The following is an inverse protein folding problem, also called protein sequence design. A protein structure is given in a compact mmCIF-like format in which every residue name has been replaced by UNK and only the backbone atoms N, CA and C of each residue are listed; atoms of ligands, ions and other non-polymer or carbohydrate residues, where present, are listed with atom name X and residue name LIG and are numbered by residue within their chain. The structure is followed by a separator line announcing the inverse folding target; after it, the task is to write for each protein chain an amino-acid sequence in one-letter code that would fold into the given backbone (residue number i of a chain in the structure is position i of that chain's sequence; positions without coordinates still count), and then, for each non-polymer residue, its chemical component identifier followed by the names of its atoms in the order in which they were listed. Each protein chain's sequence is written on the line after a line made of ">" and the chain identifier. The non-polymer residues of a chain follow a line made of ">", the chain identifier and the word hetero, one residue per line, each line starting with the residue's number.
data_IF_797842978878
#
_entry.id   IF_797842978878
#
_cell.length_a   1.000
_cell.length_b   1.000
_cell.length_c   1.000
_cell.angle_alpha   90.00
_cell.angle_beta   90.00
_cell.angle_gamma   90.00
#
_symmetry.space_group_name_H-M   'P 1'
#
loop_
_entity.id
_entity.type
_entity.pdbx_description
1 polymer ?
#
# COMPACT_ATOMS: atom_id res chain seq x y z
N UNK A 1 -10.15 10.32 -5.22
CA UNK A 1 -10.77 10.27 -3.67
C UNK A 1 -10.30 9.22 -3.25
N UNK A 2 -9.66 8.49 -2.21
CA UNK A 2 -9.67 7.52 -1.35
C UNK A 2 -10.78 7.41 -0.92
N UNK A 3 -11.15 5.68 -1.01
CA UNK A 3 -12.63 5.09 -0.92
C UNK A 3 -12.69 4.06 0.54
N UNK A 4 -11.60 3.30 0.15
CA UNK A 4 -10.85 2.06 0.47
C UNK A 4 -9.59 2.22 1.41
N UNK A 5 -9.36 1.57 2.34
CA UNK A 5 -7.93 1.28 3.01
C UNK A 5 -8.07 -0.50 3.35
N UNK A 6 -6.90 -1.70 3.27
CA UNK A 6 -7.28 -2.82 4.06
C UNK A 6 -5.90 -3.03 4.12
N UNK A 7 -5.29 -3.49 5.79
CA UNK A 7 -4.02 -3.19 6.05
C UNK A 7 -3.75 -4.55 7.05
N UNK A 8 -2.16 -5.78 6.59
CA UNK A 8 -2.48 -6.41 7.65
C UNK A 8 -1.10 -6.47 8.34
N UNK A 9 -0.93 -6.34 9.45
CA UNK A 9 0.10 -6.62 10.20
C UNK A 9 0.90 -5.51 10.47
N UNK A 10 0.14 -3.97 10.81
CA UNK A 10 1.20 -3.07 10.88
C UNK A 10 0.22 -2.16 12.15
N UNK A 11 1.60 -2.49 13.25
CA UNK A 11 1.87 -1.82 14.71
C UNK A 11 0.51 -2.69 15.31
N UNK A 12 -0.29 -1.91 16.13
CA UNK A 12 -1.62 -2.52 16.74
C UNK A 12 -2.68 -3.31 16.45
N UNK A 13 -2.53 -2.87 14.56
CA UNK A 13 -3.47 -3.32 13.86
C UNK A 13 -3.32 -5.12 13.23
N UNK A 14 -3.67 -5.80 13.71
CA UNK A 14 -3.36 -7.42 12.98
C UNK A 14 -3.95 -6.78 11.46
N UNK A 15 -5.18 -6.95 11.63
CA UNK A 15 -5.73 -6.81 10.52
C UNK A 15 -7.02 -5.17 10.39
N UNK A 16 -6.77 -4.25 9.04
CA UNK A 16 -7.94 -3.71 8.66
C UNK A 16 -8.50 -4.35 7.49
N UNK A 17 -9.95 -4.42 7.35
CA UNK A 17 -10.61 -5.26 6.21
C UNK A 17 -11.39 -4.41 5.32
N UNK A 18 -10.89 -3.80 4.43
CA UNK A 18 -12.18 -2.82 3.67
C UNK A 18 -12.55 -1.64 4.12
N UNK A 19 -11.65 -0.97 5.22
CA UNK A 19 -12.45 0.25 6.03
C UNK A 19 -12.55 1.13 5.08
N UNK A 20 -14.02 1.52 4.96
CA UNK A 20 -14.81 2.48 4.14
C UNK A 20 -14.08 3.58 4.75
N UNK A 21 -13.55 4.46 3.57
CA UNK A 21 -13.33 6.29 3.94
C UNK A 21 -14.19 7.02 2.95
N UNK A 22 -14.70 7.90 4.32
CA UNK A 22 -15.90 9.11 3.63
C UNK A 22 -14.88 10.50 3.44
N UNK A 23 -15.59 11.49 2.69
CA UNK A 23 -14.68 12.65 2.41
C UNK A 23 -14.93 13.11 4.20
N UNK A 24 -15.58 12.58 4.87
CA UNK A 24 -15.16 13.23 6.47
C UNK A 24 -15.41 11.50 7.12
N UNK A 25 -14.31 11.31 7.91
CA UNK A 25 -14.53 10.12 8.30
C UNK A 25 -13.74 10.57 9.69
N UNK A 26 -14.23 10.16 10.70
CA UNK A 26 -14.29 9.88 12.38
C UNK A 26 -13.73 8.72 12.73
N UNK A 27 -12.25 8.77 13.51
CA UNK A 27 -11.49 7.76 13.93
C UNK A 27 -11.89 7.73 15.59
N UNK A 28 -12.80 6.78 16.24
CA UNK A 28 -13.48 6.58 17.62
C UNK A 28 -12.87 5.23 18.43
N UNK A 29 -12.58 5.46 19.72
CA UNK A 29 -12.01 4.41 20.27
C UNK A 29 -11.28 4.54 21.62
N UNK A 30 -10.82 4.25 22.64
CA UNK A 30 -9.81 4.27 23.53
C UNK A 30 -8.26 4.26 23.11
N UNK A 31 -7.72 5.56 24.36
CA UNK A 31 -6.64 5.87 24.25
C UNK A 31 -5.66 4.58 23.61
N UNK A 32 -4.52 4.68 22.66
CA UNK A 32 -4.28 3.65 22.06
C UNK A 32 -4.41 2.80 21.78
N UNK A 33 -5.45 2.80 20.81
CA UNK A 33 -6.01 1.80 20.10
C UNK A 33 -5.70 1.24 18.93
N UNK A 34 -4.69 2.20 18.44
CA UNK A 34 -4.25 2.23 16.90
C UNK A 34 -4.73 3.17 16.36
N UNK A 35 -5.61 4.39 16.25
CA UNK A 35 -5.80 5.08 15.55
C UNK A 35 -4.74 5.94 14.75
N UNK A 36 -4.29 6.83 15.47
CA UNK A 36 -3.17 7.49 14.78
C UNK A 36 -2.28 6.45 13.94
N UNK A 37 -2.20 5.00 14.04
CA UNK A 37 -1.19 4.24 13.31
C UNK A 37 -2.50 4.56 11.64
N UNK A 38 -3.41 4.16 11.59
CA UNK A 38 -4.04 4.23 10.52
C UNK A 38 -3.75 5.70 9.67
N UNK A 39 -3.44 7.01 10.39
CA UNK A 39 -2.81 8.19 9.64
C UNK A 39 -1.46 8.23 8.99
N UNK A 40 -0.57 7.74 9.99
CA UNK A 40 1.09 7.72 10.23
C UNK A 40 1.26 6.40 8.57
N UNK A 41 0.08 5.31 9.02
CA UNK A 41 0.07 4.42 7.13
C UNK A 41 0.13 5.28 5.62
N UNK A 42 -0.74 6.42 6.12
CA UNK A 42 -1.33 7.06 4.98
C UNK A 42 -0.01 7.92 4.62
N UNK A 43 0.78 8.49 5.50
CA UNK A 43 1.93 9.40 5.56
C UNK A 43 3.00 8.64 5.07
N UNK A 44 3.02 7.73 5.36
CA UNK A 44 4.21 6.48 5.31
C UNK A 44 4.17 6.42 3.92
N UNK A 45 3.09 6.13 3.17
CA UNK A 45 2.91 6.36 1.77
C UNK A 45 3.35 7.15 0.64
N UNK A 46 2.57 8.51 1.46
CA UNK A 46 2.92 9.57 1.14
C UNK A 46 4.12 10.24 0.90
N UNK A 47 4.91 9.91 2.01
CA UNK A 47 6.75 10.22 2.39
C UNK A 47 7.33 9.31 0.92
N UNK A 48 6.65 7.85 0.69
CA UNK A 48 7.40 7.04 -0.19
C UNK A 48 7.13 7.50 -1.60
N UNK A 49 5.87 7.83 -1.73
CA UNK A 49 5.37 7.79 -2.77
C UNK A 49 6.36 9.75 -3.33
N UNK A 50 6.89 10.57 -2.29
CA UNK A 50 7.85 11.96 -2.22
C UNK A 50 9.37 11.72 -2.71
N UNK A 51 9.70 10.27 -2.24
CA UNK A 51 11.13 9.78 -1.92
C UNK A 51 11.67 10.41 -3.29
N UNK A 52 13.03 10.84 -3.71
CA UNK A 52 14.12 11.24 -4.23
C UNK A 52 14.51 9.48 -4.50
N UNK A 53 14.36 8.73 -3.27
CA UNK A 53 15.42 7.26 -3.12
C UNK A 53 14.31 6.35 -3.70
N UNK A 54 14.62 6.01 -5.49
CA UNK A 54 13.52 4.56 -5.82
C UNK A 54 13.94 3.26 -5.43
N UNK A 55 15.27 3.31 -4.74
CA UNK A 55 15.69 1.72 -4.23
C UNK A 55 14.68 1.40 -2.84
N UNK A 56 14.33 2.27 -2.12
CA UNK A 56 14.21 2.14 -1.17
C UNK A 56 12.74 1.37 -1.19
N UNK A 57 11.91 0.62 -0.64
CA UNK A 57 10.39 0.29 -0.46
C UNK A 57 9.26 0.68 -0.35
N UNK A 58 9.99 1.09 1.03
CA UNK A 58 8.57 1.91 2.08
C UNK A 58 10.11 3.15 3.18
N UNK A 59 9.32 4.60 2.65
CA UNK A 59 10.01 5.31 3.76
C UNK A 59 9.28 5.29 4.66
N UNK A 60 10.10 5.18 6.10
CA UNK A 60 9.30 4.86 7.16
C UNK A 60 9.85 6.17 8.59
N UNK A 61 10.69 7.17 7.34
CA UNK A 61 11.21 8.61 8.18
C UNK A 61 12.41 8.50 8.86
N UNK A 62 12.43 10.18 9.31
CA UNK A 62 13.45 10.34 9.90
C UNK A 62 13.08 11.82 10.70
N UNK A 63 13.39 12.74 11.33
CA UNK A 63 12.93 13.64 12.13
C UNK A 63 12.57 14.80 11.29
N UNK A 64 12.37 14.36 10.02
CA UNK A 64 12.19 15.69 9.36
C UNK A 64 11.00 15.25 8.41
N UNK A 65 10.54 14.24 8.58
CA UNK A 65 9.06 13.59 7.56
C UNK A 65 8.28 13.10 8.08
N UNK A 66 7.33 13.45 7.41
CA UNK A 66 5.71 13.39 8.20
C UNK A 66 5.31 12.46 8.97
N UNK A 67 6.16 11.45 9.48
CA UNK A 67 5.89 10.48 9.68
C UNK A 67 7.59 9.72 10.31
N UNK A 68 8.13 9.69 11.76
CA UNK A 68 9.43 8.45 12.15
C UNK A 68 8.86 7.27 12.59
N UNK A 69 8.61 6.15 11.91
CA UNK A 69 8.27 4.47 12.17
C UNK A 69 9.18 4.05 12.01
N UNK A 70 10.67 4.29 12.70
CA UNK A 70 11.98 3.75 12.88
C UNK A 70 12.14 2.36 11.63
N UNK A 71 11.67 1.51 11.68
CA UNK A 71 12.60 0.37 10.78
C UNK A 71 11.42 -0.82 10.37
N UNK A 72 11.41 -1.14 9.34
CA UNK A 72 10.39 -2.58 9.03
C UNK A 72 9.74 -2.95 9.75
N UNK A 73 10.51 -3.58 10.96
CA UNK A 73 10.33 -4.49 12.48
C UNK A 73 9.69 -3.68 13.31
N UNK A 74 9.81 -2.60 13.38
CA UNK A 74 9.16 -1.71 14.17
C UNK A 74 7.30 -1.36 14.04
N UNK A 75 7.23 -1.75 12.59
CA UNK A 75 5.58 -1.33 11.84
C UNK A 75 5.26 -2.73 11.89
N UNK A 76 5.81 -3.83 11.88
CA UNK A 76 5.31 -5.02 11.81
C UNK A 76 4.27 -5.75 12.81
N UNK A 77 3.52 -5.37 12.79
CA UNK A 77 2.59 -6.14 13.84
C UNK A 77 3.11 -7.06 14.96
N UNK A 78 3.07 -6.84 16.14
CA UNK A 78 3.48 -7.52 16.95
C UNK A 78 5.32 -8.22 16.75
N UNK A 79 6.24 -7.36 16.47
CA UNK A 79 7.58 -7.77 15.42
C UNK A 79 7.56 -9.36 14.92
N UNK A 80 6.46 -9.75 14.70
CA UNK A 80 6.48 -11.13 13.87
C UNK A 80 7.61 -11.43 12.92
N UNK A 81 8.12 -12.70 13.10
CA UNK A 81 9.04 -12.71 12.06
C UNK A 81 8.91 -14.44 11.33
N UNK A 82 8.90 -14.84 9.86
CA UNK A 82 9.41 -13.47 9.12
C UNK A 82 8.15 -12.28 8.91
N UNK A 83 8.97 -10.91 9.21
CA UNK A 83 7.83 -9.82 9.01
C UNK A 83 7.07 -9.78 7.70
N UNK A 84 5.95 -9.11 7.58
CA UNK A 84 4.62 -9.55 7.04
C UNK A 84 3.83 -8.14 6.94
N UNK A 85 3.81 -7.03 5.86
CA UNK A 85 2.91 -6.27 5.56
C UNK A 85 2.38 -5.92 4.41
N UNK A 86 1.05 -6.24 4.23
CA UNK A 86 0.30 -6.11 3.42
C UNK A 86 -1.22 -5.23 3.26
N UNK A 87 -1.36 -4.46 2.02
CA UNK A 87 -2.25 -3.31 1.75
C UNK A 87 -3.08 -3.22 1.09
N UNK A 88 -4.14 -2.47 0.81
CA UNK A 88 -4.85 -2.35 -0.50
C UNK A 88 -5.34 -0.64 -0.45
N UNK A 89 -5.76 -0.09 -1.71
CA UNK A 89 -6.01 1.39 -1.47
C UNK A 89 -6.63 1.27 -2.65
N UNK A 90 -7.80 1.91 -2.35
CA UNK A 90 -9.41 1.70 -3.67
C UNK A 90 -9.32 3.03 -3.84
N UNK A 91 -9.24 3.86 -4.74
CA UNK A 91 -9.69 5.46 -4.66
C UNK A 91 -10.23 5.63 -6.30
N UNK A 92 -11.49 6.46 -6.39
CA UNK A 92 -11.98 7.43 -7.38
C UNK A 92 -11.14 7.82 -8.29
N UNK A 93 -11.06 8.37 -9.47
CA UNK A 93 -10.04 9.28 -10.98
C UNK A 93 -10.71 10.43 -10.67
N UNK A 94 -9.95 11.17 -10.62
CA UNK A 94 -10.52 12.84 -10.88
C UNK A 94 -10.97 13.23 -12.72
N UNK A 95 -10.17 12.51 -13.58
CA UNK A 95 -10.54 12.21 -15.23
C UNK A 95 -10.36 10.16 -15.25
N UNK A 96 -11.54 10.21 -15.88
CA UNK A 96 -11.20 8.52 -16.32
C UNK A 96 -9.84 8.27 -16.98
N UNK A 97 -9.15 6.84 -16.41
CA UNK A 97 -8.00 6.69 -16.94
C UNK A 97 -8.67 5.75 -18.08
N UNK A 98 -7.94 6.16 -19.57
CA UNK A 98 -8.26 5.43 -20.59
C UNK A 98 -7.23 4.67 -21.19
N UNK A 99 -7.19 3.20 -21.37
CA UNK A 99 -6.27 2.57 -21.48
C UNK A 99 -6.51 2.08 -22.93
N UNK A 100 -5.64 2.72 -23.96
CA UNK A 100 -5.49 2.14 -25.55
C UNK A 100 -5.48 0.62 -26.22
N UNK A 101 -5.55 0.21 -27.00
CA UNK A 101 -5.36 -0.77 -27.69
C UNK A 101 -4.11 -0.96 -27.95
N UNK A 102 -3.21 -1.90 -27.69
CA UNK A 102 -1.84 -1.64 -28.30
C UNK A 102 -1.59 -2.13 -29.42
N UNK A 103 -2.80 -2.86 -30.19
CA UNK A 103 -2.80 -3.52 -31.34
C UNK A 103 -3.26 -2.31 -32.45
N UNK A 104 -4.48 -0.95 -31.75
CA UNK A 104 -5.14 -0.35 -32.74
C UNK A 104 -4.65 1.22 -31.88
N UNK A 105 -4.26 2.19 -32.83
CA UNK A 105 -3.86 3.32 -32.49
C UNK A 105 -5.14 4.05 -32.55
N UNK A 106 -6.06 3.87 -32.96
CA UNK A 106 -7.73 4.35 -33.32
C UNK A 106 -8.70 3.80 -31.74
N UNK A 107 -8.33 2.27 -30.92
CA UNK A 107 -9.33 1.96 -30.31
C UNK A 107 -9.21 2.08 -28.69
N UNK A 108 -10.10 1.98 -28.00
CA UNK A 108 -10.12 1.90 -26.80
C UNK A 108 -10.01 0.32 -26.00
N UNK A 109 -9.18 -0.38 -25.46
CA UNK A 109 -9.49 -1.05 -24.95
C UNK A 109 -10.45 -1.28 -23.44
N UNK A 110 -10.17 -0.38 -22.79
CA UNK A 110 -11.42 -0.02 -21.24
C UNK A 110 -11.03 1.56 -20.84
N UNK A 111 -11.89 1.58 -20.28
CA UNK A 111 -11.95 2.92 -19.62
C UNK A 111 -12.08 2.63 -17.88
N UNK A 112 -12.01 3.23 -16.64
CA UNK A 112 -12.17 3.09 -15.55
C UNK A 112 -11.81 4.35 -14.95
N UNK A 113 -13.17 4.93 -13.69
CA UNK A 113 -12.86 5.88 -13.10
C UNK A 113 -12.66 5.58 -11.45
N UNK A 114 -12.08 4.43 -11.68
CA UNK A 114 -11.46 3.43 -9.98
C UNK A 114 -10.42 3.03 -10.22
N UNK A 115 -9.42 2.92 -9.54
CA UNK A 115 -8.40 2.35 -9.33
C UNK A 115 -7.65 1.71 -7.80
N UNK A 116 -8.06 0.34 -8.00
CA UNK A 116 -6.98 -0.15 -6.77
C UNK A 116 -5.74 -0.68 -7.05
N UNK A 117 -4.91 -0.74 -5.71
CA UNK A 117 -3.24 -0.72 -5.93
C UNK A 117 -3.41 -1.64 -4.35
N UNK A 118 -2.63 -2.73 -4.54
CA UNK A 118 -2.39 -3.80 -3.44
C UNK A 118 -0.56 -3.84 -3.44
N UNK A 119 0.17 -3.77 -2.32
CA UNK A 119 1.32 -4.45 -2.18
C UNK A 119 1.63 -5.20 -1.08
N UNK A 120 2.37 -6.19 -1.43
CA UNK A 120 2.71 -7.08 -0.39
C UNK A 120 4.09 -7.23 0.05
N UNK A 121 4.52 -6.93 0.95
CA UNK A 121 5.86 -7.15 1.56
C UNK A 121 6.51 -8.11 2.70
N UNK A 122 7.04 -9.09 2.44
CA UNK A 122 7.95 -9.88 2.64
C UNK A 122 9.12 -9.29 3.90
N UNK A 123 9.93 -9.81 4.48
CA UNK A 123 10.90 -9.64 5.65
C UNK A 123 12.18 -10.68 4.09
N UNK A 124 13.01 -9.87 3.44
CA UNK A 124 14.12 -10.59 3.10
C UNK A 124 15.37 -10.94 4.35
N UNK A 125 16.12 -11.70 4.19
CA UNK A 125 17.26 -12.45 4.50
C UNK A 125 18.14 -10.89 5.26
N UNK A 126 17.86 -9.96 4.94
CA UNK A 126 18.79 -8.97 6.06
C UNK A 126 17.68 -8.05 6.81
N UNK A 127 16.90 -8.64 7.33
CA UNK A 127 15.73 -8.17 8.02
C UNK A 127 14.95 -6.65 7.28
N UNK A 128 14.77 -6.38 6.25
CA UNK A 128 14.52 -5.00 5.24
C UNK A 128 13.12 -5.48 4.70
N UNK A 129 12.75 -4.50 4.64
CA UNK A 129 11.07 -4.86 3.72
C UNK A 129 11.68 -5.27 2.09
N UNK A 130 11.32 -6.05 1.37
CA UNK A 130 10.82 -6.50 0.12
C UNK A 130 9.88 -6.91 -0.47
N UNK A 131 9.44 -5.87 -1.84
CA UNK A 131 8.46 -6.36 -2.57
C UNK A 131 8.22 -7.58 -3.20
N UNK A 132 7.19 -8.20 -2.20
CA UNK A 132 6.90 -9.51 -3.14
C UNK A 132 5.88 -9.81 -4.27
N UNK A 133 4.77 -9.03 -4.18
CA UNK A 133 4.02 -8.57 -5.15
C UNK A 133 3.30 -7.07 -4.92
N UNK A 134 3.01 -6.78 -6.41
CA UNK A 134 2.02 -5.60 -6.66
C UNK A 134 0.73 -5.99 -7.45
N UNK A 135 -0.15 -5.35 -7.18
CA UNK A 135 -1.39 -5.66 -8.10
C UNK A 135 -2.09 -4.20 -7.97
N UNK A 136 -2.75 -4.18 -9.42
CA UNK A 136 -3.82 -3.09 -9.83
C UNK A 136 -4.85 -3.77 -10.30
N UNK A 137 -5.85 -3.31 -9.77
CA UNK A 137 -7.47 -3.44 -10.47
C UNK A 137 -7.87 -2.21 -10.96
N UNK A 138 -8.50 -2.53 -11.98
CA UNK A 138 -8.94 -1.31 -12.78
C UNK A 138 -10.03 -2.16 -13.30
N UNK A 139 -10.91 -1.88 -12.46
CA UNK A 139 -12.52 -2.58 -12.18
C UNK A 139 -12.66 -3.56 -13.07
N UNK A 140 -12.04 -4.72 -11.98
CA UNK A 140 -11.93 -5.91 -12.42
C UNK A 140 -10.98 -6.31 -13.47
N UNK A 141 -10.27 -5.70 -14.04
CA UNK A 141 -8.80 -5.92 -14.89
C UNK A 141 -7.72 -5.81 -14.00
N UNK A 142 -7.25 -6.85 -14.10
CA UNK A 142 -5.87 -6.75 -13.55
C UNK A 142 -4.30 -6.86 -13.56
N UNK A 143 -3.60 -6.28 -12.97
CA UNK A 143 -2.14 -6.59 -13.73
C UNK A 143 -1.35 -6.91 -12.41
N UNK A 144 -0.56 -7.69 -12.21
CA UNK A 144 0.38 -7.97 -10.87
C UNK A 144 1.87 -8.07 -11.27
N UNK A 145 2.64 -7.58 -10.68
CA UNK A 145 4.01 -8.04 -10.82
C UNK A 145 4.24 -8.51 -9.73
N UNK A 146 4.63 -10.21 -9.87
CA UNK A 146 5.23 -11.10 -8.51
C UNK A 146 6.45 -11.14 -8.68
N UNK A 147 7.48 -10.95 -7.24
CA UNK A 147 8.82 -11.24 -7.32
C UNK A 147 8.90 -13.11 -7.84
N UNK A 148 9.90 -13.40 -8.61
CA UNK A 148 10.09 -14.73 -9.07
C UNK A 148 10.59 -15.07 -7.56
N UNK A 149 9.86 -16.05 -7.13
CA UNK A 149 10.10 -17.08 -5.77
C UNK A 149 11.89 -17.32 -5.70
N UNK A 150 12.37 -18.27 -4.92
CA UNK A 150 14.14 -18.48 -5.22
C UNK A 150 13.74 -19.33 -6.45
N UNK A 151 14.03 -19.48 -7.80
CA UNK A 151 14.20 -20.47 -8.12
C UNK A 151 15.12 -22.23 -7.70
N UNK A 152 13.68 -22.71 -7.28
CA UNK A 152 14.38 -23.99 -6.78
C UNK A 152 15.55 -24.21 -7.73
N UNK A 153 16.59 -24.94 -7.48
CA UNK A 153 17.31 -25.77 -8.15
C UNK A 153 17.46 -27.30 -7.67
#
# INVERSE_FOLDING_TARGET
>A
MLNQLSVQNFKSWRSISKMRLAPITGLFGANSSGKSSILQFLLMLKQTIDSSDRAQVLEFGDEKSLTNLGSFRDIVSGHAKPGKLDFSLTWELIKPLVIKDPESKTQKLFSTNQLSFSCKLDENGSERAAVSQLLYDLSGQQFSLKRKGPSGG
#
